data_IF_839498447738
#
_entry.id   IF_839498447738
#
_cell.length_a   1.000
_cell.length_b   1.000
_cell.length_c   1.000
_cell.angle_alpha   90.00
_cell.angle_beta   90.00
_cell.angle_gamma   90.00
#
_symmetry.space_group_name_H-M   'P 1'
#
loop_
_entity.id
_entity.type
_entity.pdbx_description
1 polymer ?
#
# COMPACT_ATOMS: atom_id res chain seq x y z
N UNK A 1 -20.42 8.93 -10.50
CA UNK A 1 -19.83 10.11 -9.65
C UNK A 1 -18.00 10.28 -10.20
N UNK A 2 -18.09 11.81 -11.06
CA UNK A 2 -16.54 12.22 -11.40
C UNK A 2 -15.79 12.44 -10.11
N UNK A 3 -15.34 11.98 -9.93
CA UNK A 3 -14.05 12.01 -8.73
C UNK A 3 -12.98 13.56 -9.55
N UNK A 4 -12.72 14.46 -8.83
CA UNK A 4 -12.49 15.94 -9.24
C UNK A 4 -11.39 15.42 -8.96
N UNK A 5 -10.17 14.62 -10.30
CA UNK A 5 -8.87 14.88 -10.45
C UNK A 5 -7.75 15.75 -9.93
N UNK A 6 -8.28 16.73 -8.73
CA UNK A 6 -7.74 17.85 -8.78
C UNK A 6 -6.96 17.60 -7.70
N UNK A 7 -6.71 16.37 -7.04
CA UNK A 7 -5.96 16.31 -5.78
C UNK A 7 -5.13 14.85 -6.43
N UNK A 8 -4.84 14.44 -7.51
CA UNK A 8 -4.01 13.65 -7.91
C UNK A 8 -2.21 13.64 -8.56
N UNK A 9 -1.25 13.63 -7.62
CA UNK A 9 0.00 13.85 -8.13
C UNK A 9 0.65 13.25 -8.74
N UNK A 10 0.69 13.22 -9.89
CA UNK A 10 1.56 12.64 -10.88
C UNK A 10 3.30 12.70 -10.17
N UNK A 11 3.51 13.80 -9.85
CA UNK A 11 5.05 14.36 -9.49
C UNK A 11 5.42 13.11 -8.42
N UNK A 12 4.49 12.27 -7.86
CA UNK A 12 5.06 11.52 -6.26
C UNK A 12 5.56 9.79 -7.55
N UNK A 13 5.47 10.13 -8.58
CA UNK A 13 5.15 8.49 -9.30
C UNK A 13 7.06 8.90 -10.42
N UNK A 14 7.78 8.38 -10.10
CA UNK A 14 9.29 7.91 -11.07
C UNK A 14 9.00 6.72 -11.10
N UNK A 15 9.00 6.27 -12.95
CA UNK A 15 9.58 4.90 -13.46
C UNK A 15 11.32 5.39 -13.80
N UNK A 16 11.68 3.89 -13.21
CA UNK A 16 13.18 4.23 -13.70
C UNK A 16 12.95 3.60 -15.17
N UNK A 17 14.21 4.48 -15.36
CA UNK A 17 15.13 4.12 -16.89
C UNK A 17 13.77 3.99 -17.67
N UNK A 18 12.91 5.01 -18.17
CA UNK A 18 12.03 5.38 -18.80
C UNK A 18 12.15 5.07 -20.27
N UNK A 19 13.24 5.87 -20.29
CA UNK A 19 13.71 6.13 -22.00
C UNK A 19 13.57 3.77 -22.26
N UNK A 20 14.33 3.02 -21.53
CA UNK A 20 14.13 1.80 -22.26
C UNK A 20 12.86 0.89 -22.33
N UNK A 21 12.00 1.82 -21.87
CA UNK A 21 10.66 0.76 -21.99
C UNK A 21 10.04 1.04 -23.10
N UNK A 22 8.86 -0.31 -23.58
CA UNK A 22 8.24 0.34 -24.93
C UNK A 22 7.16 1.65 -24.25
N UNK A 23 7.45 2.51 -25.80
CA UNK A 23 6.54 3.72 -26.10
C UNK A 23 4.86 3.47 -25.23
N UNK A 24 4.10 2.41 -25.33
CA UNK A 24 2.49 1.91 -25.48
C UNK A 24 2.39 2.24 -24.05
N UNK A 25 3.51 0.75 -23.64
CA UNK A 25 3.49 0.46 -22.12
C UNK A 25 3.78 1.97 -21.26
N UNK A 26 4.91 2.60 -21.41
CA UNK A 26 5.27 3.48 -20.41
C UNK A 26 3.83 4.66 -20.24
N UNK A 27 2.96 4.94 -21.73
CA UNK A 27 1.89 5.83 -21.51
C UNK A 27 0.96 5.21 -20.49
N UNK A 28 0.63 3.62 -20.67
CA UNK A 28 -0.73 2.83 -19.87
C UNK A 28 -0.04 3.16 -18.78
N UNK A 29 1.22 3.05 -18.42
CA UNK A 29 1.44 2.91 -16.69
C UNK A 29 1.55 3.91 -16.24
N UNK A 30 1.49 5.28 -17.07
CA UNK A 30 1.35 6.79 -16.35
C UNK A 30 -0.26 6.88 -16.11
N UNK A 31 -1.36 5.92 -16.85
CA UNK A 31 -2.72 6.61 -16.48
C UNK A 31 -3.42 5.36 -15.34
N UNK A 32 -2.56 3.88 -15.74
CA UNK A 32 -2.65 2.95 -14.28
C UNK A 32 -2.41 3.38 -13.04
N UNK A 33 -1.36 4.07 -12.90
CA UNK A 33 -0.95 4.62 -10.98
C UNK A 33 -0.87 5.93 -11.14
N UNK A 34 -1.35 5.93 -9.45
CA UNK A 34 -1.99 7.59 -9.20
C UNK A 34 -1.45 7.70 -7.86
N UNK A 35 -1.01 8.69 -7.00
CA UNK A 35 -1.10 9.00 -5.67
C UNK A 35 -2.40 9.74 -5.19
N UNK A 36 -3.33 9.92 -3.89
CA UNK A 36 -4.15 10.57 -3.67
C UNK A 36 -3.39 11.40 -2.20
N UNK A 37 -2.90 12.59 -2.38
CA UNK A 37 -2.47 12.93 -1.31
C UNK A 37 -3.21 13.06 -0.09
N UNK A 38 -3.09 13.46 1.39
CA UNK A 38 -3.74 13.44 2.34
C UNK A 38 -4.98 12.68 2.66
N UNK A 39 -5.23 11.47 2.21
CA UNK A 39 -6.00 10.20 2.24
C UNK A 39 -6.62 9.79 3.54
N UNK A 40 -5.45 9.93 4.45
CA UNK A 40 -5.72 9.53 5.45
C UNK A 40 -5.10 10.74 6.37
N UNK A 41 -6.29 11.32 7.53
CA UNK A 41 -5.98 12.35 8.61
C UNK A 41 -4.75 12.16 9.56
N UNK A 42 -3.74 12.99 9.88
CA UNK A 42 -3.18 13.00 11.48
C UNK A 42 -4.10 11.76 12.12
N UNK A 43 -5.40 12.04 12.76
CA UNK A 43 -6.35 11.39 13.17
C UNK A 43 -6.34 10.24 13.70
N UNK A 44 -6.38 9.73 12.08
CA UNK A 44 -6.98 8.58 11.30
C UNK A 44 -5.82 7.44 11.41
N UNK A 45 -4.28 8.36 11.39
CA UNK A 45 -3.10 7.66 11.37
C UNK A 45 -2.62 7.36 12.22
N UNK A 46 -3.05 8.23 13.40
CA UNK A 46 -2.37 7.97 15.21
C UNK A 46 -3.78 6.11 15.44
N UNK A 47 -4.73 6.52 15.16
CA UNK A 47 -6.10 5.48 15.24
C UNK A 47 -5.28 4.39 14.60
N UNK A 48 -4.83 4.30 13.52
CA UNK A 48 -4.35 3.01 12.98
C UNK A 48 -3.29 2.77 13.68
N UNK A 49 -2.11 3.54 13.77
CA UNK A 49 -0.65 2.97 14.52
C UNK A 49 -0.89 2.58 16.02
N UNK A 50 -2.30 2.93 16.86
CA UNK A 50 -2.39 2.71 18.10
C UNK A 50 -3.14 1.53 18.05
N UNK A 51 -3.86 0.78 17.14
CA UNK A 51 -4.27 -0.46 17.10
C UNK A 51 -3.27 -1.42 16.52
N UNK A 52 -2.61 -1.02 16.06
CA UNK A 52 -1.22 -1.89 14.77
C UNK A 52 -0.49 -2.35 16.00
N UNK A 53 0.76 -1.33 16.53
CA UNK A 53 1.79 -1.18 17.20
C UNK A 53 1.67 -2.13 18.16
N UNK A 54 1.21 -2.47 19.40
CA UNK A 54 1.11 -3.77 20.18
C UNK A 54 1.30 -4.59 19.36
N UNK A 55 0.91 -5.34 18.64
CA UNK A 55 0.63 -6.38 17.64
C UNK A 55 2.63 -6.43 16.92
N UNK A 56 2.68 -5.36 16.26
CA UNK A 56 3.92 -5.30 15.86
C UNK A 56 5.23 -5.55 16.66
N UNK A 57 5.26 -4.61 17.67
CA UNK A 57 6.36 -4.55 18.07
C UNK A 57 6.97 -5.70 19.26
N UNK A 58 6.23 -6.70 18.93
CA UNK A 58 6.30 -8.01 19.54
C UNK A 58 6.74 -8.88 18.64
N UNK A 59 6.97 -8.59 17.26
CA UNK A 59 7.45 -9.07 16.24
C UNK A 59 9.12 -9.34 16.22
N UNK A 60 9.57 -10.00 15.80
CA UNK A 60 11.31 -9.40 15.75
C UNK A 60 11.30 -8.66 14.11
N UNK A 61 12.24 -8.28 13.42
CA UNK A 61 12.81 -7.89 12.21
C UNK A 61 12.92 -9.12 11.65
N UNK A 62 12.62 -9.45 10.35
CA UNK A 62 13.40 -10.71 9.39
C UNK A 62 14.61 -10.27 8.71
N UNK A 63 15.61 -10.86 8.27
CA UNK A 63 16.55 -10.57 7.27
C UNK A 63 16.11 -10.83 5.97
N UNK A 64 15.28 -12.10 5.50
CA UNK A 64 14.50 -11.83 4.15
C UNK A 64 13.88 -13.22 4.31
N UNK A 65 12.85 -12.68 3.25
CA UNK A 65 12.05 -13.78 2.45
C UNK A 65 12.11 -14.62 1.80
N UNK A 66 11.50 -15.23 1.45
CA UNK A 66 11.58 -16.79 0.62
C UNK A 66 12.10 -16.20 -0.77
N UNK A 67 11.11 -15.20 -1.40
CA UNK A 67 11.62 -14.87 -2.64
C UNK A 67 12.54 -13.55 -2.49
N UNK A 68 13.37 -13.98 -1.94
CA UNK A 68 14.40 -11.94 -1.32
C UNK A 68 13.63 -11.02 -1.60
N UNK A 69 12.48 -10.38 -1.78
CA UNK A 69 11.94 -9.26 -2.08
C UNK A 69 11.80 -8.08 -1.08
N UNK A 70 11.95 -8.67 0.48
CA UNK A 70 11.65 -7.97 1.66
C UNK A 70 13.10 -7.86 2.16
N UNK A 71 13.60 -7.24 2.56
CA UNK A 71 14.30 -7.54 4.21
C UNK A 71 14.10 -6.48 4.86
N UNK A 72 14.94 -7.04 5.83
CA UNK A 72 14.76 -5.89 7.16
C UNK A 72 13.27 -5.27 7.96
N UNK A 73 12.52 -6.71 7.85
CA UNK A 73 10.85 -6.19 8.01
C UNK A 73 10.27 -7.42 8.88
N UNK A 74 9.29 -6.25 9.24
CA UNK A 74 8.30 -7.32 9.96
C UNK A 74 6.86 -7.20 9.55
N UNK A 75 5.85 -8.46 9.34
CA UNK A 75 5.01 -8.49 9.02
C UNK A 75 4.18 -9.68 9.84
N UNK A 76 2.49 -9.08 9.14
CA UNK A 76 1.26 -9.88 9.51
C UNK A 76 -0.17 -9.23 8.87
N UNK A 77 -1.13 -10.38 9.14
CA UNK A 77 -2.33 -9.85 8.40
C UNK A 77 -3.74 -10.03 9.78
N UNK A 78 -3.95 -8.42 9.50
CA UNK A 78 -5.16 -8.60 9.96
C UNK A 78 -6.54 -8.28 9.52
N UNK A 79 -7.81 -9.20 9.93
CA UNK A 79 -8.57 -9.16 9.54
C UNK A 79 -9.64 -8.38 10.20
N UNK A 80 -9.65 -8.12 11.92
CA UNK A 80 -10.68 -7.65 12.72
C UNK A 80 -10.39 -5.63 12.62
N UNK A 81 -10.86 -5.18 12.88
CA UNK A 81 -10.47 -3.65 12.86
C UNK A 81 -11.32 -3.18 13.93
N UNK A 82 -11.06 -2.06 14.81
CA UNK A 82 -11.85 -1.05 15.22
C UNK A 82 -12.84 -0.42 14.57
N UNK A 83 -13.85 -0.14 14.63
CA UNK A 83 -15.08 0.56 13.82
C UNK A 83 -14.40 1.58 13.51
N UNK A 84 -13.52 2.83 13.90
CA UNK A 84 -13.18 3.70 13.46
C UNK A 84 -12.25 3.60 12.68
N UNK A 85 -11.46 2.42 12.29
CA UNK A 85 -10.12 1.89 11.22
C UNK A 85 -10.66 1.61 10.34
N UNK A 86 -12.66 0.58 10.69
CA UNK A 86 -12.82 0.36 9.31
C UNK A 86 -13.31 1.54 8.54
N UNK A 87 -13.64 1.67 8.76
CA UNK A 87 -14.15 3.52 8.09
C UNK A 87 -12.86 3.63 6.97
N UNK A 88 -11.65 3.79 7.54
CA UNK A 88 -10.38 4.21 6.86
C UNK A 88 -10.43 2.83 5.65
N UNK A 89 -10.59 1.80 5.98
CA UNK A 89 -10.44 0.33 5.36
C UNK A 89 -11.22 0.62 4.20
N UNK A 90 -12.26 0.82 4.74
CA UNK A 90 -13.72 0.36 3.71
C UNK A 90 -13.58 1.96 2.86
N UNK A 91 -12.80 3.15 2.99
CA UNK A 91 -12.69 3.97 2.70
C UNK A 91 -11.54 4.43 1.03
N UNK A 92 -10.41 3.24 1.53
CA UNK A 92 -9.44 2.41 0.84
C UNK A 92 -10.28 1.84 -0.63
N UNK A 93 -10.75 0.41 0.24
CA UNK A 93 -12.01 -0.42 -0.52
C UNK A 93 -12.44 0.38 -1.92
N UNK A 94 -13.51 1.35 -1.15
CA UNK A 94 -14.12 2.16 -2.26
C UNK A 94 -13.40 2.90 -3.45
N UNK A 95 -12.13 3.53 -3.45
CA UNK A 95 -11.71 4.52 -3.98
C UNK A 95 -10.42 3.63 -4.73
N UNK A 96 -10.23 2.44 -4.51
CA UNK A 96 -8.82 1.89 -4.84
C UNK A 96 -9.73 0.50 -6.48
N UNK A 97 -10.81 -0.34 -5.81
CA UNK A 97 -11.47 -1.13 -6.61
C UNK A 97 -12.77 -0.96 -6.74
N UNK A 98 -13.40 -1.27 -7.98
CA UNK A 98 -13.95 -1.43 -8.84
C UNK A 98 -15.53 -2.17 -8.27
N UNK A 99 -16.64 -1.82 -8.71
CA UNK A 99 -17.93 -2.50 -7.93
C UNK A 99 -18.30 -3.46 -7.95
N UNK A 100 -17.90 -4.32 -6.88
CA UNK A 100 -18.44 -5.78 -6.92
C UNK A 100 -16.60 -6.79 -7.43
N UNK A 101 -15.64 -5.81 -6.71
CA UNK A 101 -14.22 -6.76 -6.92
C UNK A 101 -14.30 -7.69 -5.56
N UNK A 102 -13.92 -8.49 -5.43
CA UNK A 102 -13.52 -9.72 -4.76
C UNK A 102 -12.28 -8.71 -3.78
N UNK A 103 -12.55 -8.62 -2.38
CA UNK A 103 -10.97 -8.32 -1.25
C UNK A 103 -10.52 -9.52 -0.48
N UNK A 104 -9.30 -9.27 -0.64
CA UNK A 104 -8.58 -10.16 0.34
C UNK A 104 -9.05 -10.00 1.26
N UNK A 105 -9.43 -11.41 2.65
CA UNK A 105 -10.31 -11.07 3.88
C UNK A 105 -9.42 -10.38 4.89
N UNK A 106 -8.16 -10.83 4.56
CA UNK A 106 -7.23 -10.17 5.40
C UNK A 106 -6.48 -8.44 5.17
N UNK A 107 -6.19 -7.50 6.06
CA UNK A 107 -5.34 -6.82 5.28
C UNK A 107 -3.96 -6.70 5.62
N UNK A 108 -2.55 -7.01 5.31
CA UNK A 108 -1.50 -6.95 4.89
C UNK A 108 -0.80 -5.83 5.81
N UNK A 109 -0.38 -5.82 6.79
CA UNK A 109 0.28 -4.69 7.34
C UNK A 109 2.34 -5.36 7.59
N UNK A 110 2.74 -4.47 6.74
CA UNK A 110 4.50 -4.67 6.23
C UNK A 110 4.99 -3.09 7.51
N UNK A 111 5.74 -3.35 8.54
CA UNK A 111 6.82 -2.93 9.30
C UNK A 111 8.41 -2.96 8.78
N UNK A 112 8.65 -1.71 8.09
CA UNK A 112 10.00 -1.54 7.50
C UNK A 112 10.95 -0.96 8.77
N UNK A 113 12.14 -1.72 8.94
CA UNK A 113 13.30 -1.04 9.85
C UNK A 113 13.93 0.28 9.04
N UNK A 114 14.46 1.35 9.14
CA UNK A 114 15.33 2.30 8.78
C UNK A 114 16.10 2.14 7.57
N UNK A 115 16.55 0.52 8.36
CA UNK A 115 17.39 -0.19 6.82
C UNK A 115 16.69 -0.74 6.47
N UNK A 116 15.98 -1.13 6.40
CA UNK A 116 14.96 -2.32 5.59
C UNK A 116 15.05 -1.60 3.95
N UNK A 117 14.48 -2.64 3.32
CA UNK A 117 14.32 -2.21 1.82
C UNK A 117 13.17 -3.46 1.17
N UNK A 118 12.66 -3.01 0.21
CA UNK A 118 11.43 -3.45 -0.32
C UNK A 118 11.95 -3.70 -2.26
N UNK A 119 12.54 -4.73 -2.70
CA UNK A 119 13.29 -4.50 -4.28
C UNK A 119 12.13 -4.38 -4.76
N UNK A 120 12.74 -4.31 -6.27
CA UNK A 120 11.96 -4.56 -7.31
C UNK A 120 11.10 -6.12 -7.67
N UNK A 121 9.85 -6.21 -7.79
CA UNK A 121 9.01 -6.98 -7.77
C UNK A 121 7.96 -6.81 -7.91
N UNK A 122 7.02 -8.56 -8.57
CA UNK A 122 5.41 -8.22 -8.75
C UNK A 122 4.94 -8.58 -7.67
N UNK A 123 4.06 -8.31 -7.08
CA UNK A 123 2.92 -8.79 -5.97
C UNK A 123 2.63 -10.22 -7.12
N UNK A 124 2.89 -11.69 -5.94
CA UNK A 124 2.01 -12.98 -6.58
C UNK A 124 0.97 -12.63 -7.70
N UNK A 125 0.35 -13.34 -7.86
CA UNK A 125 -1.01 -13.71 -9.20
C UNK A 125 -1.47 -14.56 -8.32
N UNK A 126 -1.38 -15.50 -7.64
CA UNK A 126 -1.89 -16.58 -7.00
C UNK A 126 -2.56 -16.72 -5.58
#
# INVERSE_FOLDING_TARGET
MRISRSNLQKALIYFHNLQKWPKELAEEMKTCCYVKKDFITEAEEKSLLTEVEPHMKRLRYEKSHWDDAIHLYREREQRKWRDENLEVISRIRSESFGVNTEHLTYVHILDLHKDGVIKPHIDSIR
#
